data_IF_878339527374
#
_entry.id   IF_878339527374
#
_cell.length_a   1.000
_cell.length_b   1.000
_cell.length_c   1.000
_cell.angle_alpha   90.00
_cell.angle_beta   90.00
_cell.angle_gamma   90.00
#
_symmetry.space_group_name_H-M   'P 1'
#
loop_
_entity.id
_entity.type
_entity.pdbx_description
1 polymer ?
#
# COMPACT_ATOMS: atom_id res chain seq x y z
N UNK A 1 -1.49 -7.78 9.92
CA UNK A 1 -0.28 -7.79 10.46
C UNK A 1 0.31 -7.77 9.48
N UNK A 2 1.52 -6.48 10.02
CA UNK A 2 2.53 -6.03 9.09
C UNK A 2 3.81 -7.21 9.78
N UNK A 3 4.24 -8.16 9.36
CA UNK A 3 5.32 -8.97 10.63
C UNK A 3 6.19 -8.90 10.13
N UNK A 4 6.71 -8.23 9.05
CA UNK A 4 7.74 -7.61 9.16
C UNK A 4 8.23 -6.38 9.55
N UNK A 5 7.59 -5.60 9.89
CA UNK A 5 7.48 -4.86 11.19
C UNK A 5 7.99 -5.10 12.56
N UNK A 6 7.41 -6.51 12.81
CA UNK A 6 8.33 -6.65 14.23
C UNK A 6 9.38 -7.93 13.81
N UNK A 7 10.27 -7.70 12.99
CA UNK A 7 11.20 -8.46 12.35
C UNK A 7 10.99 -10.16 12.24
N UNK A 8 10.05 -10.11 12.51
CA UNK A 8 10.21 -11.76 11.80
C UNK A 8 10.75 -12.14 10.15
N UNK A 9 10.35 -11.70 9.45
CA UNK A 9 11.28 -11.69 8.36
C UNK A 9 11.64 -9.90 7.39
N UNK A 10 12.09 -9.37 6.45
CA UNK A 10 12.28 -8.42 5.66
C UNK A 10 11.28 -7.95 5.15
N UNK A 11 11.49 -6.65 4.36
CA UNK A 11 10.70 -6.12 3.38
C UNK A 11 10.54 -6.72 1.94
N UNK A 12 11.58 -7.12 1.47
CA UNK A 12 12.05 -8.21 0.46
C UNK A 12 10.93 -9.16 0.63
N UNK A 13 11.01 -10.02 1.88
CA UNK A 13 10.38 -11.32 1.80
C UNK A 13 8.53 -10.63 1.72
N UNK A 14 7.90 -9.69 1.81
CA UNK A 14 6.65 -9.25 1.78
C UNK A 14 6.57 -9.52 -0.21
N UNK A 15 5.49 -9.93 -0.61
CA UNK A 15 5.12 -10.04 -1.75
C UNK A 15 4.19 -9.25 -2.23
N UNK A 16 3.28 -9.17 -1.47
CA UNK A 16 2.23 -8.35 -1.85
C UNK A 16 2.77 -7.01 -2.00
N UNK A 17 2.58 -5.46 -2.94
CA UNK A 17 2.40 -4.63 -3.51
C UNK A 17 1.14 -3.99 -4.04
N UNK A 18 0.94 -2.88 -3.48
CA UNK A 18 -0.04 -2.06 -3.83
C UNK A 18 0.61 -0.96 -4.91
N UNK A 19 0.27 -1.38 -6.05
CA UNK A 19 0.86 0.65 -6.62
C UNK A 19 -0.14 1.18 -7.02
N UNK A 20 0.48 2.65 -6.13
CA UNK A 20 -0.46 3.57 -5.83
C UNK A 20 0.09 4.94 -6.89
N UNK A 21 -0.52 5.54 -7.50
CA UNK A 21 0.15 7.08 -7.86
C UNK A 21 -0.34 7.79 -7.22
N UNK A 22 0.82 9.23 -6.90
CA UNK A 22 0.06 10.48 -6.16
C UNK A 22 -0.61 11.24 -7.20
N UNK A 23 -1.87 11.13 -6.82
CA UNK A 23 -2.67 11.95 -7.89
C UNK A 23 -3.10 13.85 -7.26
N UNK A 24 -2.47 13.87 -6.00
CA UNK A 24 -2.75 14.95 -5.36
C UNK A 24 -1.20 15.64 -4.57
N UNK A 25 -1.24 16.99 -4.71
CA UNK A 25 0.42 17.23 -3.46
C UNK A 25 -0.39 19.24 -3.17
N UNK A 26 -1.11 18.99 -2.67
CA UNK A 26 -2.01 20.13 -1.89
C UNK A 26 -0.98 21.10 -0.93
N UNK A 27 0.35 20.11 -0.52
CA UNK A 27 1.01 20.73 0.49
C UNK A 27 2.67 20.46 0.18
N UNK A 28 3.56 20.79 0.92
CA UNK A 28 4.53 20.82 0.50
C UNK A 28 5.01 18.64 1.95
N UNK A 29 4.09 19.09 2.96
CA UNK A 29 3.78 18.00 3.88
C UNK A 29 2.68 17.13 3.50
N UNK A 30 1.93 17.26 2.41
CA UNK A 30 0.63 16.43 2.10
C UNK A 30 1.00 15.27 0.90
N UNK A 31 1.09 14.30 0.80
CA UNK A 31 0.60 14.30 -0.69
C UNK A 31 -1.12 13.25 -0.74
N UNK A 32 -1.31 12.92 -1.57
CA UNK A 32 -2.82 12.03 -1.76
C UNK A 32 -2.54 10.63 -2.71
N UNK A 33 -2.44 9.70 -2.38
CA UNK A 33 -2.44 8.24 -3.38
C UNK A 33 -3.67 8.21 -3.79
N UNK A 34 -4.10 7.59 -4.84
CA UNK A 34 -5.50 6.89 -5.58
C UNK A 34 -5.33 5.40 -4.74
N UNK A 35 -4.82 5.60 -3.52
CA UNK A 35 -5.30 4.22 -3.26
C UNK A 35 -5.87 4.67 -1.37
N UNK A 36 -6.82 4.19 -1.87
CA UNK A 36 -7.87 4.18 -0.30
C UNK A 36 -7.93 2.56 0.16
N UNK A 37 -9.33 2.82 1.01
CA UNK A 37 -9.71 1.59 2.16
C UNK A 37 -10.33 0.78 0.89
N UNK A 38 -10.52 0.91 -0.28
CA UNK A 38 -11.12 -0.18 -1.34
C UNK A 38 -9.86 -0.85 -1.65
N UNK A 39 -8.55 -0.55 -1.24
CA UNK A 39 -7.10 -1.41 -1.76
C UNK A 39 -6.60 -1.53 -0.02
N UNK A 40 -6.39 -0.89 0.85
CA UNK A 40 -5.25 -1.40 1.69
C UNK A 40 -6.55 -1.60 2.96
N UNK A 41 -7.95 -1.99 2.89
CA UNK A 41 -8.69 -2.58 3.63
C UNK A 41 -9.31 -1.75 5.23
N UNK A 42 -8.54 -0.10 5.25
CA UNK A 42 -8.73 0.46 6.67
C UNK A 42 -8.12 -0.41 7.99
N UNK A 43 -7.17 -1.55 7.67
CA UNK A 43 -7.39 -2.23 8.60
C UNK A 43 -5.57 -1.88 9.41
N UNK A 44 -6.14 -0.69 10.38
CA UNK A 44 -5.01 0.10 11.06
C UNK A 44 -3.51 -1.30 12.08
N UNK A 45 -2.32 -0.69 12.00
CA UNK A 45 -1.18 -1.52 12.92
C UNK A 45 -1.49 -0.81 14.23
N UNK A 46 -1.49 -2.10 15.04
CA UNK A 46 -1.59 -1.13 16.79
C UNK A 46 0.45 -1.09 16.86
N UNK A 47 1.25 -1.79 16.23
CA UNK A 47 2.64 -1.33 16.47
C UNK A 47 2.55 -0.50 15.87
N UNK A 48 2.38 -0.28 14.94
CA UNK A 48 3.11 1.46 14.24
C UNK A 48 2.04 2.23 13.44
N UNK A 49 2.26 3.63 13.34
CA UNK A 49 1.21 4.18 13.06
C UNK A 49 0.50 4.68 11.33
N UNK A 50 -0.65 4.60 11.11
CA UNK A 50 -0.37 5.02 9.26
C UNK A 50 -1.18 2.94 8.89
N UNK A 51 -1.71 3.40 7.68
CA UNK A 51 -2.61 2.00 7.12
C UNK A 51 -1.78 1.55 5.72
N UNK A 52 -0.09 1.86 5.76
CA UNK A 52 0.74 0.40 5.05
C UNK A 52 2.04 0.93 5.63
N UNK A 53 2.42 0.69 4.68
CA UNK A 53 4.11 1.34 4.69
C UNK A 53 4.95 1.20 3.19
N UNK A 54 4.80 2.57 2.69
CA UNK A 54 5.53 2.73 1.38
C UNK A 54 7.54 2.31 1.10
N UNK A 55 7.19 1.60 0.29
CA UNK A 55 8.87 0.89 0.29
C UNK A 55 9.78 2.46 -0.39
N UNK A 56 10.70 2.05 0.38
CA UNK A 56 11.75 3.35 0.01
C UNK A 56 11.56 4.55 0.83
N UNK A 57 10.35 4.75 1.61
CA UNK A 57 10.00 6.10 2.41
C UNK A 57 9.70 5.49 3.72
N UNK A 58 10.56 5.13 4.56
CA UNK A 58 10.37 4.90 6.03
C UNK A 58 9.68 5.52 7.12
N UNK A 59 10.28 6.92 6.32
CA UNK A 59 9.46 8.65 6.91
C UNK A 59 8.41 8.65 6.58
N UNK A 60 7.14 8.63 6.08
CA UNK A 60 6.04 8.50 5.63
C UNK A 60 4.94 7.93 5.96
N UNK A 61 4.22 8.16 6.33
CA UNK A 61 3.00 7.67 7.23
C UNK A 61 1.93 8.10 6.34
N UNK A 62 0.74 6.91 5.43
CA UNK A 62 -0.52 7.33 5.50
C UNK A 62 -1.41 7.26 6.04
N UNK A 63 -1.56 8.59 6.76
CA UNK A 63 -2.14 8.70 7.92
C UNK A 63 -3.45 8.83 8.07
N UNK A 64 -4.49 8.77 6.35
CA UNK A 64 -6.09 8.73 6.63
C UNK A 64 -6.14 7.96 5.14
N UNK A 65 -7.35 7.04 5.32
CA UNK A 65 -7.97 6.74 3.91
C UNK A 65 -9.18 7.12 3.96
N UNK A 66 -10.04 7.54 2.73
CA UNK A 66 -11.00 7.98 2.25
C UNK A 66 -11.30 6.37 1.61
N UNK A 67 -12.27 6.41 0.76
CA UNK A 67 -12.62 5.19 -0.04
C UNK A 67 -11.80 4.67 -0.98
N UNK A 68 -11.21 5.84 -2.00
CA UNK A 68 -10.49 5.68 -3.06
C UNK A 68 -9.36 6.93 -2.58
N UNK A 69 -8.90 6.63 -1.87
CA UNK A 69 -7.72 7.50 -1.63
C UNK A 69 -7.00 7.60 -0.12
N UNK A 70 -5.59 7.65 0.06
CA UNK A 70 -5.15 7.43 0.80
C UNK A 70 -3.76 9.24 1.15
N UNK A 71 -4.19 9.42 2.13
CA UNK A 71 -3.47 11.01 2.82
C UNK A 71 -1.90 10.20 3.04
N UNK A 72 -0.88 10.63 2.28
CA UNK A 72 0.24 10.99 3.56
C UNK A 72 1.06 12.42 3.98
N UNK A 73 1.68 12.04 4.99
CA UNK A 73 2.28 12.92 5.86
C UNK A 73 3.41 12.58 5.48
N UNK A 74 4.24 13.78 5.02
CA UNK A 74 5.23 13.54 3.48
C UNK A 74 6.15 14.44 4.65
N UNK A 75 7.76 14.22 4.87
CA UNK A 75 8.76 14.59 5.41
C UNK A 75 8.97 16.02 4.41
N UNK A 76 9.87 16.95 5.12
CA UNK A 76 10.45 17.99 4.21
C UNK A 76 11.91 17.11 3.07
N UNK A 77 12.22 17.32 2.30
CA UNK A 77 12.98 16.85 1.54
C UNK A 77 12.76 15.11 0.74
N UNK A 78 11.60 15.16 0.90
CA UNK A 78 11.38 13.49 0.97
C UNK A 78 10.99 13.48 -0.79
N UNK A 79 11.72 13.00 -1.79
CA UNK A 79 11.56 12.76 -3.32
C UNK A 79 10.51 11.62 -3.99
N UNK A 80 10.46 11.50 -4.92
CA UNK A 80 8.90 10.62 -5.31
C UNK A 80 7.72 11.18 -4.89
N UNK A 81 7.24 12.24 -4.16
CA UNK A 81 5.97 12.10 -4.35
C UNK A 81 5.51 13.45 -4.85
N UNK A 82 6.20 13.59 -6.04
CA UNK A 82 5.35 15.13 -7.26
C UNK A 82 3.95 14.19 -8.06
N UNK A 83 3.36 15.37 -8.34
CA UNK A 83 1.64 14.36 -9.05
C UNK A 83 2.63 13.93 -10.30
N UNK A 84 2.10 12.04 -9.97
CA UNK A 84 1.87 11.31 -11.26
C UNK A 84 2.90 10.16 -10.69
N UNK A 85 3.75 10.69 -9.84
CA UNK A 85 5.10 9.90 -9.60
C UNK A 85 4.53 7.94 -8.83
N UNK A 86 4.86 7.12 -8.91
CA UNK A 86 4.82 5.82 -8.75
C UNK A 86 5.45 5.76 -7.40
N UNK A 87 4.06 4.94 -6.30
CA UNK A 87 4.98 4.09 -5.18
C UNK A 87 4.38 2.79 -5.25
N UNK A 88 5.66 1.95 -3.93
CA UNK A 88 4.47 0.87 -3.71
C UNK A 88 4.52 0.83 -2.55
N UNK A 89 2.93 -0.02 -2.17
CA UNK A 89 2.53 0.15 -1.01
C UNK A 89 2.45 -1.19 -0.10
N UNK A 90 3.31 -1.58 0.60
CA UNK A 90 2.82 -3.30 1.31
C UNK A 90 1.55 -2.62 2.38
N UNK A 91 0.73 -3.53 2.64
CA UNK A 91 -0.92 -3.55 3.40
C UNK A 91 -0.59 -3.45 4.87
N UNK A 92 -1.21 -3.41 5.82
CA UNK A 92 -1.05 -3.85 6.93
C UNK A 92 -1.28 -5.12 7.11
N UNK A 93 -2.20 -5.61 6.36
CA UNK A 93 -2.43 -6.76 6.14
C UNK A 93 -2.74 -7.35 5.12
N UNK A 94 -2.74 -8.27 4.39
CA UNK A 94 -2.90 -8.77 3.19
C UNK A 94 -3.93 -9.29 2.97
N UNK A 95 -4.56 -10.32 4.04
CA UNK A 95 -5.58 -11.18 3.71
C UNK A 95 -6.95 -10.50 3.62
N UNK A 96 -7.38 -9.57 4.52
CA UNK A 96 -8.53 -8.55 3.78
C UNK A 96 -8.42 -7.85 2.93
N UNK A 97 -6.90 -7.10 2.48
CA UNK A 97 -6.85 -6.56 1.03
C UNK A 97 -7.01 -7.42 -0.39
N UNK A 98 -6.61 -8.37 0.21
CA UNK A 98 -6.91 -9.87 -1.04
C UNK A 98 -8.50 -10.14 -1.42
N UNK A 99 -9.06 -10.35 -0.05
CA UNK A 99 -10.10 -10.56 -0.10
C UNK A 99 -11.10 -9.51 -1.46
N UNK A 100 -10.68 -8.13 -1.40
CA UNK A 100 -10.78 -7.02 -1.85
C UNK A 100 -11.10 -6.69 -3.72
N UNK A 101 -9.70 -7.79 -3.96
CA UNK A 101 -8.92 -7.57 -5.51
C UNK A 101 -10.16 -9.14 -5.90
N UNK A 102 -10.37 -9.11 -7.48
CA UNK A 102 -10.91 -10.19 -8.48
C UNK A 102 -9.83 -10.40 -8.78
N UNK A 103 -8.70 -9.76 -8.98
CA UNK A 103 -6.84 -11.12 -9.35
C UNK A 103 -5.92 -10.11 -8.84
N UNK A 104 -4.94 -10.71 -8.83
CA UNK A 104 -3.61 -10.43 -8.26
C UNK A 104 -2.71 -10.42 -9.90
N UNK A 105 -1.85 -9.37 -10.08
CA UNK A 105 -0.71 -9.26 -11.04
C UNK A 105 0.38 -9.90 -10.40
N UNK A 106 1.29 -10.63 -11.08
CA UNK A 106 2.20 -11.45 -10.85
C UNK A 106 3.01 -11.12 -11.84
N UNK A 107 4.39 -10.43 -10.24
CA UNK A 107 5.44 -9.55 -11.69
C UNK A 107 6.63 -10.28 -11.13
N UNK A 108 7.47 -10.70 -12.25
CA UNK A 108 9.11 -11.04 -12.32
C UNK A 108 10.03 -9.92 -12.78
N UNK A 109 10.91 -9.78 -12.55
CA UNK A 109 11.93 -9.03 -13.04
C UNK A 109 11.14 -7.51 -13.22
N UNK A 110 10.24 -7.09 -12.72
CA UNK A 110 9.74 -5.69 -13.29
C UNK A 110 9.27 -6.01 -14.21
N UNK A 111 8.54 -7.34 -14.61
CA UNK A 111 7.46 -7.31 -15.65
C UNK A 111 6.84 -8.38 -15.46
N UNK A 112 5.13 -7.66 -15.60
CA UNK A 112 3.84 -8.83 -15.18
C UNK A 112 4.56 -10.11 -16.42
N UNK A 113 3.94 -10.93 -15.51
CA UNK A 113 3.95 -12.29 -16.41
C UNK A 113 2.58 -13.15 -16.56
N UNK A 114 2.15 -12.15 -14.94
CA UNK A 114 0.89 -13.51 -15.38
C UNK A 114 -0.39 -12.74 -14.60
N UNK A 115 -1.57 -13.35 -14.71
CA UNK A 115 -2.55 -12.85 -13.48
C UNK A 115 -3.43 -14.10 -13.23
N UNK A 116 -3.85 -13.89 -11.88
CA UNK A 116 -4.19 -15.16 -10.98
C UNK A 116 -5.66 -14.55 -10.40
N UNK A 117 -6.49 -14.91 -10.77
CA UNK A 117 -7.68 -14.91 -10.32
C UNK A 117 -7.87 -14.99 -8.45
N UNK A 118 -8.58 -14.66 -8.18
CA UNK A 118 -8.69 -14.51 -6.69
C UNK A 118 -9.89 -15.49 -6.37
N UNK A 119 -9.61 -16.87 -6.63
CA UNK A 119 -10.85 -17.89 -6.58
C UNK A 119 -11.64 -17.97 -5.27
N UNK A 120 -10.90 -17.74 -4.18
CA UNK A 120 -11.69 -17.84 -3.08
C UNK A 120 -12.45 -16.49 -2.53
N UNK A 121 -12.63 -15.62 -3.19
CA UNK A 121 -13.06 -13.86 -3.34
C UNK A 121 -14.30 -14.30 -2.28
N UNK A 122 -14.45 -13.69 -0.68
CA UNK A 122 -16.17 -13.61 -0.43
C UNK A 122 -16.34 -14.86 0.01
N UNK A 123 -15.58 -15.77 0.02
CA UNK A 123 -16.45 -17.03 0.46
C UNK A 123 -15.60 -17.28 1.69
N UNK A 124 -16.36 -16.45 2.79
CA UNK A 124 -16.76 -16.45 3.96
C UNK A 124 -18.29 -16.55 4.33
N UNK A 125 -18.01 -18.39 4.66
CA UNK A 125 -19.63 -18.54 5.42
C UNK A 125 -19.62 -19.32 6.50
#
# INVERSE_FOLDING_TARGET
VSAFRYGRFGIQDCAARFVATVVSRPAANRAVLDTGAKSLAMDPSRAHPGHGYIVGHPDVTITKLSEEHGVCEVRDGEEGFAIGDRVEVIPNHVCPTVNLMDELLIARDGRIIDTWKVAARGKVR
#
